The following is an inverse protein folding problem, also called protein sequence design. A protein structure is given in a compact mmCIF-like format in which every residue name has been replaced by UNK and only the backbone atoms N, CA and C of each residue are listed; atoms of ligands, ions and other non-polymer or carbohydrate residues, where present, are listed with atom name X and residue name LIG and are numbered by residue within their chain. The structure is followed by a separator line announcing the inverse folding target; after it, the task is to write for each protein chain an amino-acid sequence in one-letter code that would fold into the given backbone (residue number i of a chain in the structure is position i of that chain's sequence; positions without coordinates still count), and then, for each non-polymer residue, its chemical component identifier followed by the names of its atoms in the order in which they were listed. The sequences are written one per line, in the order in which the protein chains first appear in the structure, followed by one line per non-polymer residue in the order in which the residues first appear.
data_IF_899055093433
#
_entry.id   IF_899055093433
#
_cell.length_a   1.000
_cell.length_b   1.000
_cell.length_c   1.000
_cell.angle_alpha   90.00
_cell.angle_beta   90.00
_cell.angle_gamma   90.00
#
_symmetry.space_group_name_H-M   'P 1'
#
loop_
_entity.id
_entity.type
_entity.pdbx_description
1 polymer ?
#
# COMPACT_ATOMS: atom_id res chain seq x y z
N UNK A 1 6.89 -2.47 -7.33
CA UNK A 1 7.50 -4.00 -7.76
C UNK A 1 7.23 -4.07 -8.95
N UNK A 2 7.05 -4.01 -10.40
CA UNK A 2 7.84 -4.22 -11.40
C UNK A 2 9.28 -3.45 -11.50
N UNK A 3 9.24 -2.48 -11.10
CA UNK A 3 10.74 -1.76 -11.08
C UNK A 3 11.80 -2.34 -10.43
N UNK A 4 11.11 -3.32 -9.48
CA UNK A 4 12.24 -4.45 -8.19
C UNK A 4 12.59 -5.54 -8.90
N UNK A 5 11.08 -6.20 -9.76
CA UNK A 5 11.29 -7.58 -10.26
C UNK A 5 11.63 -7.66 -11.73
N UNK A 6 12.49 -6.88 -12.12
CA UNK A 6 13.25 -6.53 -13.41
C UNK A 6 13.02 -7.48 -14.25
N UNK A 7 12.34 -7.15 -15.17
CA UNK A 7 11.75 -7.77 -16.75
C UNK A 7 10.71 -8.81 -16.26
N UNK A 8 9.78 -8.82 -15.21
CA UNK A 8 8.68 -9.36 -15.05
C UNK A 8 7.56 -8.32 -15.13
N UNK A 9 6.97 -8.60 -15.92
CA UNK A 9 5.44 -7.51 -16.39
C UNK A 9 4.46 -8.66 -16.16
N UNK A 10 4.07 -9.24 -15.14
CA UNK A 10 2.49 -9.75 -14.26
C UNK A 10 2.52 -9.36 -13.11
N UNK A 11 1.17 -9.23 -12.76
CA UNK A 11 0.80 -9.13 -11.37
C UNK A 11 0.16 -9.69 -11.07
N UNK A 12 -0.70 -10.42 -9.97
CA UNK A 12 -1.64 -11.31 -9.83
C UNK A 12 -2.55 -10.52 -8.32
N UNK A 13 -3.86 -10.55 -9.03
CA UNK A 13 -4.37 -9.76 -8.27
C UNK A 13 -5.73 -10.82 -7.74
N UNK A 14 -5.82 -10.47 -6.48
CA UNK A 14 -7.44 -11.12 -5.76
C UNK A 14 -8.70 -10.46 -6.07
N UNK A 15 -9.65 -11.06 -6.71
CA UNK A 15 -10.89 -11.15 -6.92
C UNK A 15 -11.60 -10.35 -5.46
N UNK A 16 -11.10 -10.88 -4.56
CA UNK A 16 -11.71 -10.18 -2.99
C UNK A 16 -11.24 -8.80 -3.38
N UNK A 17 -9.96 -7.67 -4.07
CA UNK A 17 -10.18 -6.78 -3.59
C UNK A 17 -11.32 -5.98 -4.37
N UNK A 18 -11.72 -4.44 -3.68
CA UNK A 18 -12.40 -3.62 -4.13
C UNK A 18 -12.81 -3.34 -5.70
N UNK A 19 -13.69 -3.43 -6.71
CA UNK A 19 -13.67 -3.64 -7.76
C UNK A 19 -13.03 -2.20 -8.20
N UNK A 20 -13.43 -1.24 -7.57
CA UNK A 20 -12.81 -0.08 -7.83
C UNK A 20 -11.22 0.06 -8.12
N UNK A 21 -11.00 -0.19 -6.63
CA UNK A 21 -9.01 -0.28 -6.50
C UNK A 21 -8.48 -0.80 -7.80
N UNK A 22 -9.18 -2.15 -8.09
CA UNK A 22 -9.04 -3.36 -9.60
C UNK A 22 -8.83 -2.23 -10.78
N UNK A 23 -10.26 -1.56 -10.99
CA UNK A 23 -10.28 -0.43 -12.14
C UNK A 23 -9.26 0.08 -12.04
N UNK A 24 -8.82 0.61 -11.59
CA UNK A 24 -7.59 1.61 -10.87
C UNK A 24 -6.25 0.79 -11.71
N UNK A 25 -6.20 0.17 -10.91
CA UNK A 25 -4.64 -1.00 -11.19
C UNK A 25 -4.90 -1.32 -12.73
N UNK A 26 -5.47 -2.18 -13.06
CA UNK A 26 -5.94 -2.59 -14.27
C UNK A 26 -5.72 -1.20 -15.40
N UNK A 27 -6.38 0.14 -15.21
CA UNK A 27 -5.83 1.22 -16.17
C UNK A 27 -4.53 1.49 -15.86
N UNK A 28 -4.08 1.50 -14.98
CA UNK A 28 -2.32 1.90 -14.50
C UNK A 28 -1.61 0.44 -15.36
N UNK A 29 -1.81 -0.47 -15.25
CA UNK A 29 -1.25 -1.74 -15.45
C UNK A 29 -1.30 -2.09 -17.03
N UNK A 30 -2.67 -1.36 -17.67
CA UNK A 30 -2.46 -1.52 -19.09
C UNK A 30 -1.68 -0.47 -19.84
N UNK A 31 -1.56 0.90 -19.69
CA UNK A 31 -0.65 1.99 -19.82
C UNK A 31 0.40 1.93 -19.83
N UNK A 32 1.48 0.80 -18.95
CA UNK A 32 3.09 0.60 -18.50
C UNK A 32 3.08 -1.08 -18.65
N UNK A 33 2.29 -1.29 -19.53
CA UNK A 33 2.36 -2.47 -20.52
C UNK A 33 2.35 -3.94 -19.32
N UNK A 34 1.75 -4.06 -18.29
CA UNK A 34 1.64 -4.94 -17.39
C UNK A 34 0.63 -5.46 -17.19
N UNK A 35 0.50 -6.79 -17.60
CA UNK A 35 -0.24 -7.86 -17.38
C UNK A 35 -1.08 -8.05 -16.02
N UNK A 36 -2.31 -8.10 -15.73
CA UNK A 36 -2.73 -8.50 -14.75
C UNK A 36 -3.52 -9.74 -14.95
N UNK A 37 -3.35 -10.80 -13.79
CA UNK A 37 -4.36 -11.99 -14.21
C UNK A 37 -5.12 -12.13 -12.44
N UNK A 38 -6.36 -12.17 -12.77
CA UNK A 38 -6.66 -12.18 -11.56
C UNK A 38 -6.91 -14.06 -10.58
N UNK A 39 -6.65 -13.51 -9.18
CA UNK A 39 -6.34 -14.94 -8.29
C UNK A 39 -8.33 -15.12 -8.25
N UNK A 40 -9.30 -16.00 -8.37
CA UNK A 40 -10.27 -16.40 -8.13
C UNK A 40 -10.55 -16.58 -6.73
N UNK A 41 -12.19 -15.70 -6.23
CA UNK A 41 -12.28 -15.96 -4.99
C UNK A 41 -12.92 -17.68 -4.77
N UNK A 42 -12.66 -18.24 -3.60
CA UNK A 42 -13.47 -19.23 -3.00
C UNK A 42 -13.78 -19.01 -1.21
N UNK A 43 -15.15 -19.16 -1.41
CA UNK A 43 -15.83 -19.13 -0.65
C UNK A 43 -15.90 -17.89 0.38
N UNK A 44 -15.48 -16.65 -0.66
CA UNK A 44 -15.01 -15.01 -0.63
C UNK A 44 -13.88 -15.10 0.20
N UNK A 45 -12.87 -15.33 -0.09
CA UNK A 45 -11.73 -15.24 0.44
C UNK A 45 -10.80 -15.56 -0.78
N UNK A 46 -9.28 -15.46 -0.66
CA UNK A 46 -8.26 -15.29 -1.71
C UNK A 46 -8.19 -17.09 -1.95
N UNK A 47 -8.28 -17.73 -2.80
CA UNK A 47 -7.61 -19.06 -3.73
C UNK A 47 -6.17 -18.82 -3.65
N UNK A 48 -5.80 -19.15 -2.29
CA UNK A 48 -4.43 -19.67 -2.22
C UNK A 48 -4.14 -20.57 -2.74
N UNK A 49 -4.28 -21.60 -3.56
CA UNK A 49 -4.26 -22.88 -4.24
C UNK A 49 -3.89 -22.48 -5.72
N UNK A 50 -4.49 -21.58 -6.15
CA UNK A 50 -4.64 -20.82 -7.10
C UNK A 50 -3.65 -19.77 -7.45
N UNK A 51 -3.68 -18.60 -6.25
CA UNK A 51 -2.56 -18.29 -6.11
C UNK A 51 -1.20 -18.59 -6.52
N UNK A 52 -0.39 -19.62 -5.32
CA UNK A 52 0.18 -20.36 -5.52
C UNK A 52 0.50 -21.17 -6.96
N UNK A 53 -0.16 -21.88 -7.73
CA UNK A 53 0.27 -22.39 -8.77
C UNK A 53 0.79 -21.31 -9.66
N UNK A 54 -0.23 -19.98 -9.97
CA UNK A 54 0.46 -18.70 -10.77
C UNK A 54 1.33 -18.48 -10.67
N UNK A 55 1.94 -18.45 -9.44
CA UNK A 55 3.34 -18.13 -8.68
C UNK A 55 4.70 -19.28 -9.48
N UNK A 56 4.41 -20.14 -9.88
CA UNK A 56 5.02 -21.40 -10.53
C UNK A 56 5.83 -20.21 -11.91
N UNK A 57 5.08 -19.65 -12.54
CA UNK A 57 5.54 -18.56 -13.47
C UNK A 57 6.04 -17.91 -13.46
N UNK A 58 7.64 -17.79 -13.65
CA UNK A 58 8.69 -16.73 -13.65
C UNK A 58 8.42 -15.62 -13.47
N UNK A 59 7.63 -15.16 -14.52
CA UNK A 59 7.42 -13.22 -14.66
C UNK A 59 5.93 -12.85 -14.13
N UNK A 60 5.54 -13.66 -12.98
CA UNK A 60 5.04 -12.83 -12.00
C UNK A 60 6.04 -12.09 -10.60
N UNK A 61 5.45 -10.46 -11.08
CA UNK A 61 6.41 -9.16 -10.10
C UNK A 61 5.52 -8.85 -8.83
N UNK A 62 4.87 -9.58 -8.76
CA UNK A 62 3.97 -9.49 -7.32
C UNK A 62 2.60 -10.27 -8.06
N UNK A 63 1.95 -9.90 -6.09
CA UNK A 63 0.45 -10.33 -5.74
C UNK A 63 -0.08 -9.30 -5.39
N UNK A 64 -1.15 -9.12 -5.29
CA UNK A 64 -1.98 -7.96 -4.38
C UNK A 64 -3.29 -8.47 -4.04
N UNK A 65 -3.37 -8.41 -2.68
CA UNK A 65 -4.64 -8.90 -2.03
C UNK A 65 -5.07 -7.82 -0.70
N UNK A 66 -6.32 -7.81 -0.62
CA UNK A 66 -6.64 -7.00 0.54
C UNK A 66 -7.10 -7.59 2.26
N UNK A 67 -7.25 -6.42 2.89
CA UNK A 67 -7.62 -6.69 4.12
C UNK A 67 -7.98 -5.23 5.19
N UNK A 68 -9.20 -5.35 5.37
CA UNK A 68 -10.50 -6.56 5.42
C UNK A 68 -10.91 -6.26 3.67
N UNK A 69 -10.91 -7.39 3.31
CA UNK A 69 -11.55 -7.76 1.22
C UNK A 69 -13.02 -7.16 1.15
N UNK A 70 -13.29 -7.11 0.17
CA UNK A 70 -14.53 -6.48 -0.57
C UNK A 70 -15.98 -6.91 0.09
N UNK A 71 -15.95 -8.09 1.00
CA UNK A 71 -16.75 -8.93 1.62
C UNK A 71 -16.77 -8.15 2.89
N UNK A 72 -15.89 -7.73 3.50
CA UNK A 72 -15.41 -7.30 5.03
C UNK A 72 -14.98 -8.59 5.90
N UNK A 73 -14.55 -9.71 4.87
CA UNK A 73 -13.77 -10.76 5.32
C UNK A 73 -12.56 -10.70 5.60
N UNK A 74 -11.83 -10.95 7.04
CA UNK A 74 -10.29 -10.55 7.68
C UNK A 74 -10.14 -11.86 6.71
N UNK A 75 -8.88 -12.23 5.99
CA UNK A 75 -8.34 -13.30 5.20
C UNK A 75 -7.06 -13.14 6.35
N UNK A 76 -6.49 -14.80 6.48
CA UNK A 76 -5.62 -15.06 6.63
C UNK A 76 -4.72 -15.51 5.66
N UNK A 77 -3.64 -14.51 5.57
CA UNK A 77 -2.71 -14.51 4.67
C UNK A 77 -1.48 -14.99 5.46
N UNK A 78 -1.83 -16.52 6.17
CA UNK A 78 -0.46 -17.08 6.32
C UNK A 78 0.34 -17.80 5.41
N UNK A 79 1.42 -17.53 4.89
CA UNK A 79 2.05 -18.46 4.07
C UNK A 79 2.08 -17.63 2.53
N UNK A 80 1.39 -16.58 2.12
CA UNK A 80 1.12 -15.34 0.98
C UNK A 80 2.63 -15.09 0.72
N UNK A 81 3.30 -14.12 1.61
CA UNK A 81 4.51 -13.59 1.42
C UNK A 81 5.37 -14.52 1.40
N UNK A 82 5.68 -15.56 1.73
CA UNK A 82 6.60 -16.77 1.70
C UNK A 82 6.58 -17.45 0.49
N UNK A 83 5.58 -17.60 0.37
CA UNK A 83 5.37 -18.01 -1.53
C UNK A 83 5.55 -16.84 -2.39
N UNK A 84 5.24 -15.77 -2.33
CA UNK A 84 5.72 -14.24 -3.25
C UNK A 84 7.01 -14.94 -2.73
N UNK A 85 7.44 -14.45 -1.83
CA UNK A 85 9.16 -14.85 -2.20
C UNK A 85 10.44 -15.61 -2.90
N UNK A 86 9.32 -16.73 -2.45
CA UNK A 86 9.99 -18.10 -2.93
C UNK A 86 10.19 -17.95 -4.55
N UNK A 87 8.88 -17.03 -5.21
CA UNK A 87 8.92 -16.85 -6.62
C UNK A 87 9.66 -15.54 -6.99
N UNK A 88 10.25 -15.08 -6.21
CA UNK A 88 10.72 -13.97 -5.96
C UNK A 88 9.66 -12.75 -6.30
N UNK A 89 8.76 -12.36 -6.46
CA UNK A 89 7.71 -11.83 -6.45
C UNK A 89 7.15 -11.43 -5.10
N UNK A 90 6.70 -9.71 -5.65
CA UNK A 90 6.74 -8.80 -3.97
C UNK A 90 4.99 -9.57 -3.44
N UNK A 91 5.19 -9.30 -2.17
CA UNK A 91 3.83 -9.22 -1.60
C UNK A 91 2.98 -8.30 -1.34
N UNK A 92 2.30 -7.45 -2.04
CA UNK A 92 1.24 -6.08 -1.70
C UNK A 92 -0.22 -6.30 -1.29
N UNK A 93 -0.38 -5.44 -0.21
CA UNK A 93 -1.64 -5.54 0.59
C UNK A 93 -2.12 -4.19 0.49
N UNK A 94 -3.51 -4.21 0.03
CA UNK A 94 -4.42 -2.87 -0.05
C UNK A 94 -5.41 -3.15 1.13
N UNK A 95 -4.92 -2.37 2.52
CA UNK A 95 -5.22 -2.08 3.80
C UNK A 95 -6.28 -0.92 3.73
N UNK A 96 -7.37 -1.32 5.26
CA UNK A 96 -7.57 0.21 5.65
C UNK A 96 -6.72 0.50 6.99
N UNK A 97 -5.92 1.44 7.27
CA UNK A 97 -5.31 1.99 8.00
C UNK A 97 -5.46 1.84 9.68
N UNK A 98 -7.28 2.19 9.88
CA UNK A 98 -8.27 2.36 10.92
C UNK A 98 -8.07 0.83 11.27
N UNK A 99 -8.43 -0.15 10.71
CA UNK A 99 -8.67 -1.65 10.91
C UNK A 99 -7.06 -2.29 11.73
N UNK A 100 -6.38 -1.67 11.36
CA UNK A 100 -5.10 -1.91 11.86
C UNK A 100 -5.14 -1.62 13.17
N UNK A 101 -5.37 -0.82 14.09
CA UNK A 101 -5.81 -0.85 15.18
C UNK A 101 -6.32 -1.80 16.12
N UNK A 102 -6.78 -3.09 15.45
CA UNK A 102 -7.41 -4.05 16.09
C UNK A 102 -6.71 -5.29 15.24
N UNK A 103 -6.60 -5.34 14.14
CA UNK A 103 -6.02 -6.70 13.74
C UNK A 103 -4.34 -6.70 13.58
N UNK A 104 -4.06 -8.07 12.83
CA UNK A 104 -2.62 -8.14 12.73
C UNK A 104 -2.29 -7.39 11.33
N UNK A 105 -1.13 -6.58 11.54
CA UNK A 105 -0.64 -5.60 10.52
C UNK A 105 -0.47 -6.47 9.04
N UNK A 106 -0.37 -5.57 8.00
CA UNK A 106 0.37 -6.48 6.43
C UNK A 106 1.66 -6.70 7.22
N UNK A 107 2.61 -6.13 7.77
CA UNK A 107 4.12 -6.26 7.55
C UNK A 107 3.65 -7.31 8.66
N UNK A 108 3.18 -7.45 9.56
CA UNK A 108 3.41 -9.21 10.98
C UNK A 108 3.41 -9.88 9.77
N UNK A 109 2.20 -9.94 8.38
CA UNK A 109 2.08 -11.10 7.10
C UNK A 109 3.04 -10.98 6.27
N UNK A 110 4.19 -10.39 6.50
CA UNK A 110 5.63 -10.36 5.76
C UNK A 110 5.09 -9.52 4.45
N UNK A 111 3.99 -8.63 4.28
CA UNK A 111 3.73 -7.78 2.98
C UNK A 111 5.13 -7.03 2.79
N UNK A 112 5.65 -6.34 1.79
CA UNK A 112 6.67 -6.01 1.20
C UNK A 112 5.79 -4.24 1.11
N UNK A 113 5.11 -4.27 0.62
CA UNK A 113 4.60 -2.70 0.35
C UNK A 113 2.67 -3.10 0.53
N UNK A 114 2.16 -1.73 1.49
CA UNK A 114 1.42 -1.64 1.92
C UNK A 114 0.78 -0.18 1.31
N UNK A 115 -0.03 -0.41 0.57
CA UNK A 115 -1.40 0.93 0.17
C UNK A 115 -2.94 0.99 0.49
N UNK A 116 -3.49 2.18 0.83
CA UNK A 116 -4.54 1.99 1.15
C UNK A 116 -5.16 3.75 0.97
N UNK A 117 -6.33 4.24 2.23
CA UNK A 117 -6.80 5.25 1.96
C UNK A 117 -7.06 5.78 3.39
N UNK A 118 -6.25 6.85 3.90
CA UNK A 118 -6.50 7.44 5.34
C UNK A 118 -8.09 8.18 5.33
N UNK A 119 -8.52 8.09 4.67
CA UNK A 119 -10.20 8.37 4.18
C UNK A 119 -11.37 8.73 5.63
N UNK A 120 -10.85 7.21 6.32
CA UNK A 120 -11.35 7.01 7.84
C UNK A 120 -10.72 7.66 9.00
N UNK A 121 -9.49 8.20 8.76
CA UNK A 121 -9.12 8.97 10.08
C UNK A 121 -9.13 10.26 9.90
N UNK A 122 -10.73 11.24 10.00
CA UNK A 122 -10.73 12.50 10.02
C UNK A 122 -10.88 12.93 8.68
N UNK A 123 -11.17 12.63 8.06
CA UNK A 123 -11.16 13.25 6.26
C UNK A 123 -12.71 13.53 5.79
N UNK A 124 -12.95 14.49 6.07
CA UNK A 124 -15.01 14.18 5.26
C UNK A 124 -14.97 14.05 3.92
N UNK A 125 -16.06 13.39 3.71
CA UNK A 125 -16.02 12.83 2.17
C UNK A 125 -15.88 14.50 1.07
N UNK A 126 -16.35 15.08 1.72
CA UNK A 126 -16.15 16.25 1.12
C UNK A 126 -17.04 16.56 -0.70
N UNK A 127 -17.72 16.09 -0.72
CA UNK A 127 -18.42 16.17 -2.17
C UNK A 127 -17.60 14.89 -3.15
N UNK A 128 -16.71 14.05 -2.62
CA UNK A 128 -15.64 13.26 -3.69
C UNK A 128 -14.26 13.87 -3.31
N UNK A 129 -14.12 14.33 -2.54
CA UNK A 129 -12.72 14.96 -2.34
C UNK A 129 -12.08 16.24 -1.62
N UNK A 130 -10.96 16.12 -1.49
CA UNK A 130 -9.87 15.72 -1.86
C UNK A 130 -9.55 14.68 -0.65
N UNK A 131 -9.11 13.01 -0.91
CA UNK A 131 -8.96 12.38 0.35
C UNK A 131 -6.79 12.48 0.00
N UNK A 132 -6.25 11.83 1.30
CA UNK A 132 -5.35 11.31 1.49
C UNK A 132 -4.65 9.73 1.31
N UNK A 133 -3.79 9.11 0.55
CA UNK A 133 -3.15 8.01 0.06
C UNK A 133 -2.00 7.50 0.98
N UNK A 134 -1.88 6.32 1.85
CA UNK A 134 -0.97 6.84 2.28
C UNK A 134 0.14 5.02 1.51
N UNK A 135 0.93 4.84 1.68
CA UNK A 135 2.53 3.52 1.13
C UNK A 135 3.27 3.57 2.22
N UNK A 136 3.46 2.45 2.55
CA UNK A 136 4.01 2.03 3.59
C UNK A 136 5.27 1.10 2.73
N UNK A 137 6.60 0.63 3.00
CA UNK A 137 7.13 -0.53 2.30
C UNK A 137 8.27 -0.64 3.67
N UNK A 138 8.80 -1.72 3.08
CA UNK A 138 10.69 -2.43 3.69
C UNK A 138 11.41 -1.80 3.20
N UNK A 139 12.47 -1.50 4.37
CA UNK A 139 13.52 -0.50 4.30
C UNK A 139 14.25 -0.94 2.68
N UNK A 140 14.41 -1.93 2.32
CA UNK A 140 14.57 -2.86 0.80
C UNK A 140 14.73 -1.57 -0.55
N UNK A 141 13.07 -1.06 0.07
CA UNK A 141 12.18 -0.44 -1.54
C UNK A 141 12.46 1.07 -1.44
N UNK A 142 12.59 1.52 0.06
CA UNK A 142 12.81 3.37 0.53
C UNK A 142 13.45 4.06 -0.91
N UNK A 143 13.76 3.40 -1.85
CA UNK A 143 14.31 4.60 -2.73
C UNK A 143 13.97 4.13 -4.48
N UNK A 144 12.83 3.33 -4.29
CA UNK A 144 11.68 3.15 -4.82
C UNK A 144 10.41 3.80 -4.87
N UNK A 145 10.10 4.30 -3.32
CA UNK A 145 9.53 5.03 -2.99
C UNK A 145 8.85 6.74 -4.01
N UNK A 146 7.85 6.68 -4.61
CA UNK A 146 7.37 7.88 -4.76
C UNK A 146 7.32 9.55 -3.79
N UNK A 147 7.43 10.47 -4.13
CA UNK A 147 7.67 11.49 -3.22
C UNK A 147 8.48 12.04 -2.24
N UNK A 148 8.84 12.51 -1.42
CA UNK A 148 9.99 12.83 -0.46
C UNK A 148 9.44 12.35 0.58
N UNK A 149 10.73 11.79 1.63
CA UNK A 149 10.78 11.29 2.36
C UNK A 149 11.49 11.93 3.55
N UNK A 150 10.67 12.61 4.82
CA UNK A 150 11.58 13.05 5.99
C UNK A 150 12.53 12.35 6.52
N UNK A 151 13.45 12.46 7.59
CA UNK A 151 13.96 11.58 7.99
C UNK A 151 14.36 13.32 9.25
N UNK A 152 14.70 12.05 10.66
CA UNK A 152 15.04 12.27 11.49
C UNK A 152 16.54 12.45 12.41
N UNK A 153 16.66 13.93 12.48
CA UNK A 153 18.48 14.32 11.99
C UNK A 153 18.82 15.25 13.48
N UNK A 154 19.22 15.37 13.52
CA UNK A 154 20.07 16.60 14.75
C UNK A 154 20.26 17.58 14.14
N UNK A 155 20.06 18.97 14.84
CA UNK A 155 20.45 20.62 14.12
C UNK A 155 22.07 20.69 14.89
N UNK A 156 22.27 21.93 14.37
CA UNK A 156 24.03 22.58 14.81
C UNK A 156 24.06 22.36 16.22
N UNK A 157 23.16 22.77 17.51
CA UNK A 157 22.71 22.60 18.88
C UNK A 157 23.00 21.41 19.55
N UNK A 158 22.74 20.36 18.89
CA UNK A 158 22.27 18.80 19.01
C UNK A 158 20.54 18.50 19.47
N UNK A 159 19.88 19.00 18.62
CA UNK A 159 18.72 18.99 19.04
C UNK A 159 18.11 18.07 18.18
N UNK A 160 16.99 17.45 18.44
CA UNK A 160 16.37 17.02 17.19
C UNK A 160 15.64 17.98 16.06
N UNK A 161 15.92 17.14 14.76
CA UNK A 161 15.77 18.02 14.11
C UNK A 161 15.15 17.15 13.09
N UNK A 162 14.22 17.57 11.78
CA UNK A 162 13.19 16.95 10.05
C UNK A 162 14.55 17.36 9.39
N UNK A 163 14.26 16.59 8.69
CA UNK A 163 15.37 17.00 7.20
C UNK A 163 14.94 16.27 6.08
N UNK A 164 14.84 16.62 4.77
CA UNK A 164 14.28 15.85 3.68
C UNK A 164 15.37 14.84 3.52
N UNK A 165 15.23 13.32 3.48
CA UNK A 165 16.40 12.76 3.60
C UNK A 165 16.38 12.25 1.92
N UNK A 166 15.27 11.69 1.80
CA UNK A 166 15.26 11.23 0.51
C UNK A 166 13.69 12.17 -0.57
N UNK A 167 14.55 12.48 -1.81
CA UNK A 167 13.55 13.12 -2.93
C UNK A 167 13.59 12.45 -4.31
N UNK A 168 14.50 11.42 -4.72
CA UNK A 168 15.38 11.42 -6.32
C UNK A 168 14.22 10.95 -6.79
N UNK A 169 12.75 10.63 -6.71
CA UNK A 169 11.97 10.05 -7.70
C UNK A 169 10.83 11.59 -7.98
N UNK A 170 11.18 12.55 -7.70
CA UNK A 170 10.36 13.71 -7.78
C UNK A 170 10.58 13.99 -9.64
N UNK A 171 9.40 14.59 -9.87
CA UNK A 171 9.31 15.03 -11.52
C UNK A 171 10.56 16.44 -12.06
N UNK A 172 10.44 17.40 -10.78
CA UNK A 172 11.98 18.31 -10.82
C UNK A 172 13.16 17.92 -10.96
N UNK A 173 13.23 16.61 -10.47
CA UNK A 173 14.23 16.06 -10.87
C UNK A 173 15.14 15.06 -11.62
N UNK A 174 13.83 14.28 -11.60
CA UNK A 174 14.19 12.59 -12.83
C UNK A 174 12.90 13.69 -13.58
N UNK A 175 12.44 14.40 -13.94
CA UNK A 175 11.85 14.53 -15.56
C UNK A 175 10.76 13.20 -15.78
N UNK A 176 10.70 13.20 -17.05
CA UNK A 176 10.02 11.94 -17.92
C UNK A 176 10.45 10.52 -16.66
N UNK A 177 11.58 10.45 -16.24
CA UNK A 177 12.32 9.04 -15.40
C UNK A 177 11.44 9.35 -14.10
N UNK A 178 10.66 10.46 -13.37
CA UNK A 178 10.02 10.20 -12.11
C UNK A 178 9.09 8.91 -12.20
N UNK A 179 9.09 8.43 -10.96
CA UNK A 179 7.98 7.46 -10.74
C UNK A 179 6.86 7.69 -10.42
N UNK A 180 6.42 8.87 -10.00
CA UNK A 180 5.32 9.24 -10.07
C UNK A 180 5.11 10.57 -10.26
N UNK A 181 3.75 11.42 -10.57
CA UNK A 181 3.38 12.66 -10.71
C UNK A 181 2.77 13.01 -9.36
N UNK A 182 3.19 13.20 -8.00
CA UNK A 182 2.66 13.54 -6.79
C UNK A 182 2.52 15.42 -6.78
N UNK A 183 1.17 15.46 -6.71
CA UNK A 183 1.30 16.81 -6.10
C UNK A 183 0.86 17.00 -4.66
N UNK A 184 1.55 18.08 -3.93
CA UNK A 184 1.07 18.49 -2.70
C UNK A 184 -0.25 19.30 -2.06
N UNK A 185 -1.46 18.88 -2.94
CA UNK A 185 -2.29 19.64 -2.89
C UNK A 185 -3.45 18.70 -1.45
N UNK A 186 -2.65 17.55 -1.55
CA UNK A 186 -2.96 16.24 -0.53
C UNK A 186 -2.79 16.61 0.97
N UNK A 187 -1.37 17.72 0.87
CA UNK A 187 -0.64 17.86 2.63
C UNK A 187 -1.45 18.20 3.46
N UNK A 188 -1.86 19.64 3.23
CA UNK A 188 -3.31 19.29 3.99
C UNK A 188 -4.15 17.92 4.61
N UNK A 189 -4.52 17.26 3.74
CA UNK A 189 -5.42 15.85 4.75
C UNK A 189 -4.67 15.11 5.27
N UNK A 190 -3.20 14.99 4.86
CA UNK A 190 -1.98 14.40 5.55
C UNK A 190 -1.95 15.12 7.09
N UNK A 191 -1.86 16.12 7.49
CA UNK A 191 -1.56 17.02 8.51
C UNK A 191 -3.06 16.74 9.26
N UNK A 192 -4.21 16.59 8.96
CA UNK A 192 -5.38 16.64 9.24
C UNK A 192 -5.18 15.01 9.88
N UNK A 193 -5.26 13.81 9.34
CA UNK A 193 -5.18 12.53 9.96
C UNK A 193 -4.17 12.53 10.74
N UNK A 194 -2.59 12.81 10.63
CA UNK A 194 -1.93 13.27 12.23
C UNK A 194 -2.18 14.09 13.44
N UNK A 195 -2.75 14.85 12.67
CA UNK A 195 -3.73 15.37 14.25
C UNK A 195 -5.02 14.84 14.82
N UNK A 196 -5.75 13.95 14.44
CA UNK A 196 -6.53 12.75 14.25
C UNK A 196 -5.73 11.75 14.72
N UNK A 197 -4.67 11.29 14.76
CA UNK A 197 -4.39 9.96 15.04
C UNK A 197 -3.49 10.44 16.52
N UNK A 198 -3.03 11.51 16.76
CA UNK A 198 -2.52 11.86 17.53
C UNK A 198 -3.47 12.64 18.90
N UNK A 199 -4.61 13.37 18.75
CA UNK A 199 -5.85 13.61 19.40
C UNK A 199 -6.22 12.20 20.10
N UNK A 200 -6.75 11.30 19.10
CA UNK A 200 -7.29 10.45 19.46
C UNK A 200 -6.77 9.56 20.52
N UNK A 201 -5.27 9.41 19.70
CA UNK A 201 -4.48 8.11 20.41
C UNK A 201 -4.55 6.48 19.80
N UNK A 202 -3.78 5.55 20.26
CA UNK A 202 -3.95 4.33 19.94
C UNK A 202 -5.52 3.99 20.34
N UNK A 203 -5.84 4.25 21.58
CA UNK A 203 -6.78 3.81 22.71
C UNK A 203 -8.10 4.16 21.61
N UNK A 204 -8.43 5.89 21.49
CA UNK A 204 -9.34 6.03 20.49
C UNK A 204 -9.84 5.48 19.89
N UNK A 205 -8.33 5.42 18.80
CA UNK A 205 -8.71 4.79 17.54
C UNK A 205 -8.87 3.11 17.75
N UNK A 206 -8.93 2.58 18.33
CA UNK A 206 -9.65 0.86 18.82
C UNK A 206 -10.75 1.45 19.43
N UNK A 207 -11.45 1.91 20.15
CA UNK A 207 -12.83 2.20 20.90
C UNK A 207 -13.48 2.85 19.69
N UNK A 208 -13.01 3.72 18.32
CA UNK A 208 -13.72 4.02 17.47
C UNK A 208 -14.38 2.64 16.46
N UNK A 209 -13.58 1.82 16.71
CA UNK A 209 -13.82 0.54 15.78
C UNK A 209 -14.61 -0.34 16.37
N UNK A 210 -14.82 -0.32 17.82
CA UNK A 210 -15.76 -1.11 18.64
C UNK A 210 -17.17 -0.47 19.04
N UNK A 211 -17.70 0.98 18.42
CA UNK A 211 -18.94 1.27 19.10
C UNK A 211 -19.71 1.32 17.07
N UNK A 212 -19.29 1.13 16.22
CA UNK A 212 -19.52 0.89 14.95
C UNK A 212 -20.90 -0.06 15.28
#
# INVERSE_FOLDING_TARGET
SIAHAKKRNKVIVSRTLNPRVIEVVETYARFHGVNLEMIPEKEGVTDKAVMEKLLEADDVAGVIASTPNRYGIIEDFSGFADNAHAHKALFIVYADPSAMAVLKTPGEWGADIVVGTTQRLGIPMGFGGPSAGYMTTREAYKRNMPGRIIGVSIDRLGNRALRMALQTREQHIKRERATSNICTATALMASMVGFYCVYNGAEGLRLSLIHI
#
